data_IF_032461791903
#
_entry.id   IF_032461791903
#
_cell.length_a   1.000
_cell.length_b   1.000
_cell.length_c   1.000
_cell.angle_alpha   90.00
_cell.angle_beta   90.00
_cell.angle_gamma   90.00
#
_symmetry.space_group_name_H-M   'P 1'
#
loop_
_entity.id
_entity.type
_entity.pdbx_description
1 polymer ?
#
# COMPACT_ATOMS: atom_id res chain seq x y z
N UNK A 1 42.25 14.16 12.60
CA UNK A 1 41.34 14.22 13.19
C UNK A 1 39.71 13.78 11.91
N UNK A 2 39.60 12.92 12.92
CA UNK A 2 38.23 12.38 12.12
C UNK A 2 36.71 12.78 12.56
N UNK A 3 35.69 13.07 11.93
CA UNK A 3 34.61 13.77 12.47
C UNK A 3 33.55 12.51 13.00
N UNK A 4 33.05 12.30 13.66
CA UNK A 4 32.18 11.54 14.21
C UNK A 4 30.75 11.65 14.19
N UNK A 5 29.97 11.24 13.26
CA UNK A 5 28.83 11.16 12.72
C UNK A 5 27.91 9.77 12.00
N UNK A 6 27.34 8.81 13.30
CA UNK A 6 26.78 8.32 13.00
C UNK A 6 25.98 7.78 11.68
N UNK A 7 26.41 6.34 11.14
CA UNK A 7 25.68 5.82 10.41
C UNK A 7 24.15 5.93 9.08
N UNK A 8 24.72 5.46 7.93
CA UNK A 8 23.18 5.56 7.39
C UNK A 8 22.23 5.30 8.15
N UNK A 9 21.43 5.94 8.64
CA UNK A 9 19.90 5.53 8.23
C UNK A 9 19.18 4.85 7.25
N UNK A 10 18.91 3.65 7.26
CA UNK A 10 17.72 3.04 6.52
C UNK A 10 16.71 3.19 7.01
N UNK A 11 16.00 4.67 7.45
CA UNK A 11 14.80 4.57 7.84
C UNK A 11 14.01 4.08 6.54
N UNK A 12 13.57 3.04 6.44
CA UNK A 12 12.41 2.66 6.87
C UNK A 12 12.16 1.36 6.67
N UNK A 13 12.14 0.65 7.43
CA UNK A 13 11.55 -0.97 7.13
C UNK A 13 10.08 -1.16 7.08
N UNK A 14 9.35 -0.34 6.98
CA UNK A 14 7.78 -0.32 6.58
C UNK A 14 7.99 -0.51 4.76
N UNK A 15 8.82 -0.56 4.12
CA UNK A 15 8.79 -0.63 2.58
C UNK A 15 8.43 -2.14 2.22
N UNK A 16 7.97 -3.09 3.19
CA UNK A 16 7.01 -4.77 2.78
C UNK A 16 6.22 -4.03 2.42
N UNK A 17 5.19 -4.12 3.17
CA UNK A 17 3.54 -3.94 3.42
C UNK A 17 3.29 -3.65 1.75
N UNK A 18 3.71 -2.35 1.42
CA UNK A 18 3.46 -1.44 0.64
C UNK A 18 3.79 -2.28 -0.72
N UNK A 19 5.17 -2.88 -0.68
CA UNK A 19 5.85 -3.68 -1.90
C UNK A 19 4.96 -4.87 -2.17
N UNK A 20 4.45 -5.57 -0.87
CA UNK A 20 3.48 -7.08 -0.80
C UNK A 20 2.17 -6.78 -1.68
N UNK A 21 1.79 -5.49 -1.42
CA UNK A 21 0.22 -4.79 -1.74
C UNK A 21 0.44 -4.55 -3.72
N UNK A 22 1.83 -3.85 -3.97
CA UNK A 22 1.90 -3.68 -5.03
C UNK A 22 2.21 -4.50 -6.19
N UNK A 23 2.99 -5.97 -5.81
CA UNK A 23 3.12 -7.16 -5.74
C UNK A 23 2.15 -8.20 -6.08
N UNK A 24 1.33 -7.82 -5.23
CA UNK A 24 -0.26 -8.39 -5.33
C UNK A 24 -1.47 -7.48 -6.30
N UNK A 25 -1.11 -6.69 -7.21
CA UNK A 25 -1.93 -5.79 -7.72
C UNK A 25 -2.89 -5.01 -6.89
N UNK A 26 -2.61 -4.42 -5.83
CA UNK A 26 -3.59 -3.83 -4.56
C UNK A 26 -3.00 -2.19 -4.55
N UNK A 27 -1.84 -2.11 -5.20
CA UNK A 27 -1.32 -0.66 -5.60
C UNK A 27 -0.86 -0.18 -6.63
N UNK A 28 -0.96 0.55 -7.63
CA UNK A 28 -0.24 1.31 -8.72
C UNK A 28 -0.15 2.58 -8.67
N UNK A 29 0.27 2.57 -9.69
CA UNK A 29 0.86 4.21 -9.89
C UNK A 29 2.04 4.56 -9.54
N UNK A 30 2.34 5.95 -9.80
CA UNK A 30 4.01 6.39 -9.02
C UNK A 30 3.68 6.14 -7.62
N UNK A 31 4.95 6.44 -7.06
CA UNK A 31 5.67 5.73 -5.79
C UNK A 31 5.05 7.28 -4.40
N UNK A 32 5.22 8.39 -5.80
CA UNK A 32 4.58 10.22 -4.76
C UNK A 32 3.13 10.14 -4.67
N UNK A 33 2.40 9.74 -5.58
CA UNK A 33 0.78 9.46 -5.77
C UNK A 33 0.09 8.13 -5.75
N UNK A 34 0.35 6.91 -5.02
CA UNK A 34 -0.66 5.59 -5.41
C UNK A 34 -1.72 5.75 -5.29
N UNK A 35 -2.23 4.78 -6.61
CA UNK A 35 -3.48 4.10 -6.63
C UNK A 35 -3.30 3.32 -5.72
N UNK A 36 -4.40 3.05 -5.19
CA UNK A 36 -4.81 2.06 -4.14
C UNK A 36 -6.68 0.97 -3.73
N UNK A 37 -6.22 -0.35 -4.65
CA UNK A 37 -6.87 -0.98 -4.33
C UNK A 37 -7.49 -1.92 -3.43
N UNK A 38 -8.53 -1.96 -2.83
CA UNK A 38 -9.30 -2.37 -1.70
C UNK A 38 -10.61 -3.56 -1.45
N UNK A 39 -10.28 -4.57 -1.49
CA UNK A 39 -11.42 -5.76 -1.68
C UNK A 39 -11.66 -6.21 -0.51
N UNK A 40 -13.01 -6.00 0.34
CA UNK A 40 -13.42 -6.64 1.39
C UNK A 40 -14.77 -7.86 0.92
N UNK A 41 -14.90 -9.14 1.48
CA UNK A 41 -15.92 -9.73 1.63
C UNK A 41 -17.15 -9.33 2.21
N UNK A 42 -17.96 -9.50 2.68
CA UNK A 42 -19.36 -9.26 3.01
C UNK A 42 -20.28 -9.95 2.85
N UNK A 43 -21.02 -10.82 4.14
CA UNK A 43 -21.54 -12.04 4.25
C UNK A 43 -22.89 -11.23 3.44
N UNK A 44 -23.42 -12.17 2.16
CA UNK A 44 -24.46 -12.32 2.00
C UNK A 44 -25.46 -12.61 2.29
N UNK A 45 -27.07 -12.65 1.90
CA UNK A 45 -28.29 -13.56 1.99
C UNK A 45 -28.40 -14.84 1.70
N UNK A 46 -28.60 -15.86 2.07
CA UNK A 46 -28.92 -16.85 1.46
C UNK A 46 -27.15 -17.60 0.92
N UNK A 47 -26.48 -17.62 2.30
CA UNK A 47 -25.19 -18.15 1.84
C UNK A 47 -24.43 -17.22 0.31
N UNK A 48 -24.83 -16.18 -0.13
CA UNK A 48 -23.98 -15.42 -1.00
C UNK A 48 -22.84 -14.70 -0.18
N UNK A 49 -21.80 -14.60 -1.28
CA UNK A 49 -20.67 -13.79 -0.48
C UNK A 49 -20.71 -12.24 -1.16
N UNK A 50 -20.45 -11.21 -0.87
CA UNK A 50 -20.49 -9.96 -1.53
C UNK A 50 -19.27 -9.42 -2.17
N UNK A 51 -18.33 -9.19 -2.54
CA UNK A 51 -17.44 -8.37 -3.03
C UNK A 51 -17.66 -6.97 -2.91
N UNK A 52 -16.93 -6.60 -2.18
CA UNK A 52 -16.85 -5.04 -2.24
C UNK A 52 -15.30 -4.42 -2.75
N UNK A 53 -15.36 -3.53 -4.19
CA UNK A 53 -14.15 -2.88 -4.63
C UNK A 53 -13.65 -1.75 -4.33
N UNK A 54 -13.21 -1.01 -3.69
CA UNK A 54 -12.90 0.15 -3.31
C UNK A 54 -11.14 0.81 -4.25
N UNK A 55 -11.35 1.53 -4.85
CA UNK A 55 -10.46 2.43 -5.57
C UNK A 55 -10.21 3.76 -5.38
N UNK A 56 -9.19 4.41 -4.27
CA UNK A 56 -8.42 5.55 -3.75
C UNK A 56 -7.80 6.06 -4.57
N UNK A 57 -8.20 6.64 -5.25
CA UNK A 57 -7.35 7.72 -6.52
C UNK A 57 -6.53 8.99 -5.38
N UNK A 58 -5.24 9.65 -5.42
CA UNK A 58 -5.26 10.82 -4.96
C UNK A 58 -5.16 11.61 -5.86
N UNK A 59 -5.87 13.29 -4.85
CA UNK A 59 -6.83 13.88 -5.69
C UNK A 59 -5.73 15.13 -6.19
N UNK A 60 -4.40 15.77 -5.91
CA UNK A 60 -3.04 15.99 -6.20
C UNK A 60 -1.95 15.25 -6.89
N UNK A 61 -1.77 15.45 -7.62
CA UNK A 61 0.02 15.36 -8.95
C UNK A 61 1.01 15.85 -8.45
#
# INVERSE_FOLDING_TARGET
MTPPGAEPRPSVRFARPLQVYREIGLITGPDDFPVVASVATVAGRADSTLLLLGLSMPTDA
#
